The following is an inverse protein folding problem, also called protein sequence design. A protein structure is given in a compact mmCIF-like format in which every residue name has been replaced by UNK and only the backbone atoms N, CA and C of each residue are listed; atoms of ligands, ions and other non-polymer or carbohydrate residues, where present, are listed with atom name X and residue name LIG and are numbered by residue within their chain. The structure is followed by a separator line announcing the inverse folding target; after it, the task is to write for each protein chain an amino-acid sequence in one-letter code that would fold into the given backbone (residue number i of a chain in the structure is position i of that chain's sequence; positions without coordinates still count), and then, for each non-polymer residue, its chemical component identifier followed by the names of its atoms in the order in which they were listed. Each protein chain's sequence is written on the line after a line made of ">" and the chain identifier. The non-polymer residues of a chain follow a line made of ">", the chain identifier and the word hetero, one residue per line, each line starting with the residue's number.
data_IF_231493237235
#
_entry.id   IF_231493237235
#
_cell.length_a   1.000
_cell.length_b   1.000
_cell.length_c   1.000
_cell.angle_alpha   90.00
_cell.angle_beta   90.00
_cell.angle_gamma   90.00
#
_symmetry.space_group_name_H-M   'P 1'
#
loop_
_entity.id
_entity.type
_entity.pdbx_description
1 polymer ?
#
# COMPACT_ATOMS: atom_id res chain seq x y z
N UNK A 1 -27.31 17.70 14.40
CA UNK A 1 -26.65 17.20 14.30
C UNK A 1 -26.10 16.64 12.47
N UNK A 2 -24.98 17.92 12.03
CA UNK A 2 -24.63 17.66 10.70
C UNK A 2 -23.26 15.82 10.55
N UNK A 3 -23.62 14.87 10.29
CA UNK A 3 -23.20 14.08 9.90
C UNK A 3 -22.39 14.42 8.74
N UNK A 4 -21.57 14.81 8.65
CA UNK A 4 -20.85 15.34 7.68
C UNK A 4 -20.00 14.29 6.70
N UNK A 5 -20.13 13.97 5.59
CA UNK A 5 -20.01 12.62 5.08
C UNK A 5 -18.63 12.63 4.84
N UNK A 6 -17.67 13.92 4.61
CA UNK A 6 -16.45 13.57 4.22
C UNK A 6 -15.54 13.59 5.45
N UNK A 7 -16.33 14.03 6.69
CA UNK A 7 -15.73 13.19 8.06
C UNK A 7 -16.01 11.97 8.36
N UNK A 8 -16.89 11.81 8.28
CA UNK A 8 -17.24 10.24 8.23
C UNK A 8 -16.20 9.56 7.30
N UNK A 9 -15.53 9.89 6.10
CA UNK A 9 -14.85 9.05 5.63
C UNK A 9 -13.56 9.27 5.62
N UNK A 10 -12.81 10.33 6.71
CA UNK A 10 -11.90 10.74 6.91
C UNK A 10 -11.40 9.71 7.97
N UNK A 11 -11.93 9.68 9.03
CA UNK A 11 -12.17 9.22 10.28
C UNK A 11 -11.99 7.36 10.16
N UNK A 12 -12.68 6.97 9.01
CA UNK A 12 -12.83 5.58 8.68
C UNK A 12 -11.27 5.11 7.38
N UNK A 13 -11.39 6.01 7.05
CA UNK A 13 -9.81 6.11 6.04
C UNK A 13 -8.46 5.83 7.09
N UNK A 14 -8.35 6.78 7.90
CA UNK A 14 -7.46 6.85 9.30
C UNK A 14 -7.66 5.86 9.78
N UNK A 15 -8.70 5.25 10.14
CA UNK A 15 -8.84 3.68 11.14
C UNK A 15 -8.15 2.75 10.32
N UNK A 16 -8.61 2.50 8.63
CA UNK A 16 -8.34 1.78 7.97
C UNK A 16 -6.90 1.61 8.06
N UNK A 17 -5.95 2.59 7.66
CA UNK A 17 -4.97 2.54 7.46
C UNK A 17 -4.04 2.00 8.41
N UNK A 18 -4.17 2.42 9.69
CA UNK A 18 -3.61 2.37 10.90
C UNK A 18 -4.09 0.98 11.19
N UNK A 19 -4.58 0.12 11.77
CA UNK A 19 -5.48 -1.02 11.71
C UNK A 19 -5.29 -2.07 10.89
N UNK A 20 -5.34 -1.68 9.01
CA UNK A 20 -4.94 -3.05 8.38
C UNK A 20 -3.79 -2.62 7.65
N UNK A 21 -3.65 -1.66 6.93
CA UNK A 21 -2.99 -1.27 5.56
C UNK A 21 -1.39 -0.64 6.85
N UNK A 22 -1.37 -0.19 7.59
CA UNK A 22 0.04 -0.62 8.30
C UNK A 22 0.83 -1.71 8.31
N UNK A 23 -0.17 -2.14 9.30
CA UNK A 23 0.42 -3.86 9.74
C UNK A 23 0.76 -4.29 8.08
N UNK A 24 0.55 -4.64 7.14
CA UNK A 24 0.66 -5.09 5.95
C UNK A 24 1.90 -4.52 5.11
N UNK A 25 1.97 -3.46 5.15
CA UNK A 25 3.41 -2.66 4.70
C UNK A 25 3.83 -3.03 5.56
N UNK A 26 4.10 -3.13 6.89
CA UNK A 26 4.87 -3.47 8.17
C UNK A 26 5.60 -4.87 7.79
N UNK A 27 4.77 -5.74 7.56
CA UNK A 27 5.30 -7.27 7.24
C UNK A 27 5.75 -7.51 6.11
N UNK A 28 5.77 -6.71 5.09
CA UNK A 28 5.98 -6.81 3.55
C UNK A 28 7.15 -6.05 3.57
N UNK A 29 7.53 -4.76 4.90
CA UNK A 29 8.85 -4.51 5.04
C UNK A 29 9.51 -5.29 5.37
N UNK A 30 10.06 -5.98 6.28
CA UNK A 30 10.37 -6.93 7.57
C UNK A 30 10.98 -7.94 6.53
N UNK A 31 10.16 -8.81 5.45
CA UNK A 31 10.14 -9.74 4.50
C UNK A 31 11.19 -9.19 3.65
N UNK A 32 11.08 -7.73 3.18
CA UNK A 32 12.15 -7.47 1.89
C UNK A 32 13.45 -7.15 2.89
N UNK A 33 12.93 -6.35 3.90
CA UNK A 33 14.63 -6.63 4.44
C UNK A 33 15.62 -8.10 5.17
N UNK A 34 14.46 -9.15 5.38
CA UNK A 34 14.78 -10.33 5.71
C UNK A 34 15.65 -10.92 4.23
N UNK A 35 15.12 -10.47 2.83
CA UNK A 35 15.63 -10.92 1.78
C UNK A 35 16.56 -9.84 1.23
N UNK A 36 17.03 -8.69 1.97
CA UNK A 36 18.27 -7.85 1.59
C UNK A 36 17.99 -6.63 1.04
N UNK A 37 17.13 -6.84 0.94
CA UNK A 37 16.38 -5.27 0.35
C UNK A 37 16.50 -4.05 0.99
N UNK A 38 16.86 -2.85 1.25
CA UNK A 38 16.41 -1.95 1.75
C UNK A 38 14.91 -1.26 1.59
N UNK A 39 14.31 -1.48 2.66
CA UNK A 39 12.82 -1.04 2.78
C UNK A 39 12.68 -0.18 3.96
N UNK A 40 11.48 0.54 3.61
CA UNK A 40 11.16 1.67 4.84
C UNK A 40 9.47 1.82 4.12
N UNK A 41 8.66 1.99 5.55
CA UNK A 41 7.44 2.27 5.59
C UNK A 41 7.33 4.01 6.34
N UNK A 42 6.21 4.64 5.52
CA UNK A 42 6.81 5.88 5.93
C UNK A 42 4.67 6.60 5.90
N UNK A 43 4.81 6.85 7.05
CA UNK A 43 3.11 7.61 6.98
C UNK A 43 3.43 9.15 6.68
N UNK A 44 2.89 9.71 5.80
CA UNK A 44 3.19 10.98 5.33
C UNK A 44 1.70 11.99 5.19
N UNK A 45 2.34 13.31 5.38
CA UNK A 45 0.99 13.87 4.86
C UNK A 45 0.66 13.98 4.08
N UNK A 46 -0.57 13.12 3.26
CA UNK A 46 -0.91 13.11 1.95
C UNK A 46 -1.55 14.64 1.62
N UNK A 47 -2.90 14.26 0.52
CA UNK A 47 -3.51 15.73 0.19
C UNK A 47 -4.68 16.02 1.26
N UNK A 48 -4.69 17.24 1.22
CA UNK A 48 -5.77 17.99 1.86
C UNK A 48 -6.13 17.04 3.02
N UNK A 49 -5.11 17.07 4.15
CA UNK A 49 -5.03 16.25 5.23
C UNK A 49 -5.33 14.92 5.49
N UNK A 50 -5.37 14.43 4.53
CA UNK A 50 -5.69 13.13 4.90
C UNK A 50 -4.21 12.28 4.42
N UNK A 51 -3.55 11.03 5.65
CA UNK A 51 -2.40 10.77 4.79
C UNK A 51 -2.34 9.85 4.41
N UNK A 52 -0.93 9.69 3.94
CA UNK A 52 -0.57 8.59 2.65
C UNK A 52 0.33 7.62 3.48
N UNK A 53 0.60 5.98 2.71
CA UNK A 53 1.08 5.47 3.43
C UNK A 53 1.89 5.01 2.24
N UNK A 54 3.10 5.12 2.58
CA UNK A 54 3.89 4.44 1.47
C UNK A 54 4.97 3.31 1.84
N UNK A 55 5.04 2.54 1.51
CA UNK A 55 6.33 1.52 1.21
C UNK A 55 7.49 1.89 -0.17
N UNK A 56 8.57 2.12 0.40
CA UNK A 56 9.64 2.47 -0.31
C UNK A 56 10.98 1.22 -0.40
N UNK A 57 11.15 0.73 -1.42
CA UNK A 57 11.98 -0.94 -1.94
C UNK A 57 12.91 -0.30 -2.60
N UNK A 58 14.23 -0.72 -2.40
CA UNK A 58 15.63 -0.43 -3.19
C UNK A 58 16.59 -1.71 -2.99
N UNK A 59 17.07 -2.56 -4.00
CA UNK A 59 17.80 -4.02 -4.17
C UNK A 59 19.58 -2.84 -3.76
N UNK A 60 19.83 -1.98 -4.06
CA UNK A 60 21.02 -1.48 -3.45
C UNK A 60 21.09 0.25 -3.70
N UNK A 61 21.93 0.67 -3.19
CA UNK A 61 22.19 1.74 -3.02
C UNK A 61 21.85 2.79 -4.20
N UNK A 62 22.48 2.27 -5.15
CA UNK A 62 22.28 2.54 -6.93
C UNK A 62 21.15 2.46 -7.84
N UNK A 63 20.42 1.79 -7.06
CA UNK A 63 19.08 1.03 -7.79
C UNK A 63 17.81 2.41 -7.78
N UNK A 64 16.99 2.61 -8.73
CA UNK A 64 16.00 3.37 -8.33
C UNK A 64 15.39 3.15 -7.89
N UNK A 65 14.57 3.72 -6.54
CA UNK A 65 13.57 3.81 -5.70
C UNK A 65 12.46 3.41 -6.03
N UNK A 66 11.44 1.58 -5.85
CA UNK A 66 10.22 1.30 -6.00
C UNK A 66 9.04 1.88 -4.73
N UNK A 67 8.19 2.10 -4.88
CA UNK A 67 7.35 2.80 -4.15
C UNK A 67 5.65 2.11 -4.26
N UNK A 68 5.57 1.72 -3.14
CA UNK A 68 3.46 0.91 -3.13
C UNK A 68 3.35 2.16 -1.92
N UNK A 69 2.19 2.65 -2.65
CA UNK A 69 1.64 3.89 -1.80
C UNK A 69 -0.27 3.75 -2.03
N UNK A 70 -0.66 3.94 -0.54
CA UNK A 70 -2.31 4.28 -0.70
C UNK A 70 -2.39 5.85 -0.37
N UNK A 71 -2.88 6.24 -1.13
CA UNK A 71 -3.39 7.62 -0.48
C UNK A 71 -5.13 7.58 -0.89
N UNK A 72 -5.82 8.77 -0.27
CA UNK A 72 -7.25 9.02 -0.45
C UNK A 72 -7.42 10.24 -1.31
N UNK A 73 -8.40 10.45 -1.45
CA UNK A 73 -9.29 11.90 -2.27
C UNK A 73 -10.37 12.32 -1.27
N UNK A 74 -10.31 13.19 -0.22
CA UNK A 74 -11.66 13.07 0.50
C UNK A 74 -12.89 14.00 -0.10
N UNK A 75 -12.36 14.56 -2.02
CA UNK A 75 -13.78 15.17 -2.43
C UNK A 75 -14.66 13.85 -2.95
N UNK A 76 -13.50 12.74 -3.67
CA UNK A 76 -14.21 11.89 -4.38
C UNK A 76 -15.11 10.39 -3.66
N UNK A 77 -13.70 10.63 -2.03
CA UNK A 77 -14.31 9.47 -1.17
C UNK A 77 -13.88 8.20 -1.99
N UNK A 78 -12.59 8.29 -2.57
CA UNK A 78 -11.69 7.53 -3.50
C UNK A 78 -10.33 7.09 -2.81
N UNK A 79 -10.13 6.10 -2.79
CA UNK A 79 -8.61 5.45 -2.46
C UNK A 79 -7.48 5.48 -3.97
N UNK A 80 -6.58 6.05 -3.98
CA UNK A 80 -5.62 5.40 -4.86
C UNK A 80 -4.15 4.58 -4.08
N UNK A 81 -4.52 3.03 -4.98
CA UNK A 81 -3.62 2.53 -4.64
C UNK A 81 -2.66 2.83 -6.23
N UNK A 82 -1.15 2.81 -5.35
CA UNK A 82 0.09 3.40 -6.14
C UNK A 82 1.11 2.67 -6.58
N UNK A 83 1.66 2.31 -7.74
CA UNK A 83 2.97 1.37 -7.89
C UNK A 83 3.66 1.83 -8.57
N UNK A 84 5.04 2.12 -8.21
CA UNK A 84 5.89 2.98 -8.73
C UNK A 84 7.45 1.98 -9.12
N UNK A 85 8.15 1.84 -10.19
CA UNK A 85 8.94 1.57 -10.15
C UNK A 85 9.35 2.01 -11.63
N UNK A 86 11.05 2.91 -11.15
CA UNK A 86 11.53 2.97 -12.58
C UNK A 86 11.57 4.40 -12.31
N UNK A 87 12.17 5.31 -13.26
CA UNK A 87 12.03 6.94 -12.81
C UNK A 87 11.88 7.44 -13.77
N UNK A 88 10.36 7.04 -14.79
CA UNK A 88 9.78 7.75 -15.41
C UNK A 88 8.19 7.45 -15.24
N UNK A 89 7.35 8.60 -15.28
CA UNK A 89 6.06 8.48 -14.57
C UNK A 89 5.36 7.61 -15.59
N UNK A 90 6.11 6.97 -16.70
CA UNK A 90 4.96 5.89 -17.21
C UNK A 90 4.93 5.03 -16.42
N UNK A 91 5.74 4.16 -15.85
CA UNK A 91 6.22 3.67 -15.22
C UNK A 91 4.89 3.19 -13.89
N UNK A 92 3.98 4.43 -13.38
CA UNK A 92 3.03 4.67 -12.39
C UNK A 92 1.82 3.81 -12.62
N UNK A 93 1.89 2.69 -12.11
CA UNK A 93 0.59 2.11 -12.20
C UNK A 93 -0.65 2.43 -11.20
N UNK A 94 -1.47 2.85 -11.54
CA UNK A 94 -2.56 3.47 -10.58
C UNK A 94 -4.05 2.82 -10.27
N UNK A 95 -4.49 2.41 -9.21
CA UNK A 95 -6.02 1.78 -9.25
C UNK A 95 -6.73 2.69 -8.10
N UNK A 96 -7.88 2.74 -8.88
CA UNK A 96 -9.01 3.77 -8.01
C UNK A 96 -10.09 2.81 -7.31
N UNK A 97 -9.70 2.69 -5.68
CA UNK A 97 -10.88 2.14 -5.29
C UNK A 97 -11.43 2.61 -3.91
N UNK A 98 -12.52 2.01 -3.41
CA UNK A 98 -13.34 2.64 -2.28
C UNK A 98 -12.14 2.63 -1.37
N UNK A 99 -13.07 2.64 -0.11
CA UNK A 99 -12.53 2.51 1.69
C UNK A 99 -12.90 0.80 1.54
N UNK A 100 -13.81 0.29 0.72
CA UNK A 100 -13.17 -1.55 1.15
C UNK A 100 -12.47 -2.30 0.31
N UNK A 101 -11.61 -1.55 -0.65
CA UNK A 101 -10.67 -1.77 -0.99
C UNK A 101 -9.16 -1.67 0.24
N UNK A 102 -9.34 -1.41 1.18
CA UNK A 102 -8.07 -1.21 2.40
C UNK A 102 -8.68 -2.61 3.21
N UNK A 103 -8.25 -3.96 2.69
CA UNK A 103 -8.48 -4.87 3.29
C UNK A 103 -7.45 -5.72 3.59
N UNK A 104 -7.14 -6.79 4.20
CA UNK A 104 -6.02 -7.78 4.32
C UNK A 104 -5.84 -8.28 2.83
N UNK A 105 -7.00 -9.02 2.17
CA UNK A 105 -6.64 -9.88 1.30
C UNK A 105 -6.24 -8.89 -0.33
N UNK A 106 -6.55 -8.03 -0.30
CA UNK A 106 -6.25 -6.61 -1.30
C UNK A 106 -5.06 -6.31 -1.27
N UNK A 107 -5.01 -6.22 -0.24
CA UNK A 107 -3.21 -5.30 0.24
C UNK A 107 -2.52 -6.65 0.14
N UNK A 108 -2.59 -8.00 0.44
CA UNK A 108 -1.75 -8.84 0.45
C UNK A 108 -1.50 -9.25 -0.85
N UNK A 109 -2.44 -9.39 -1.60
CA UNK A 109 -2.23 -9.63 -3.26
C UNK A 109 -1.68 -8.32 -3.85
N UNK A 110 -1.94 -7.28 -3.63
CA UNK A 110 -1.32 -6.05 -4.40
C UNK A 110 0.60 -5.87 -4.01
N UNK A 111 0.42 -6.15 -2.76
CA UNK A 111 1.74 -6.14 -2.30
C UNK A 111 2.94 -7.50 -2.61
N UNK A 112 1.99 -8.00 -3.03
CA UNK A 112 2.70 -9.64 -3.72
C UNK A 112 3.24 -9.04 -5.29
N UNK A 113 1.88 -8.69 -5.70
CA UNK A 113 2.34 -8.28 -7.52
C UNK A 113 3.21 -6.81 -7.27
N UNK A 114 3.45 -5.86 -6.33
CA UNK A 114 4.57 -5.32 -6.42
C UNK A 114 5.60 -5.57 -6.18
N UNK A 115 6.09 -6.69 -5.18
CA UNK A 115 7.62 -7.40 -4.75
C UNK A 115 7.94 -8.35 -6.10
N UNK A 116 6.53 -9.14 -6.61
CA UNK A 116 7.45 -10.40 -7.95
C UNK A 116 7.36 -9.32 -9.16
N UNK A 117 6.65 -8.08 -9.06
CA UNK A 117 7.04 -7.46 -10.53
C UNK A 117 8.61 -6.75 -10.34
N UNK A 118 8.72 -6.04 -9.40
CA UNK A 118 9.76 -5.25 -9.02
C UNK A 118 10.89 -5.93 -8.64
N UNK A 119 11.08 -7.00 -7.91
CA UNK A 119 12.29 -8.11 -7.33
C UNK A 119 12.06 -9.05 -7.71
N UNK A 120 11.32 -9.64 -8.35
CA UNK A 120 11.12 -11.17 -8.54
C UNK A 120 10.87 -11.58 -7.39
N UNK A 121 10.65 -11.53 -6.01
CA UNK A 121 10.50 -11.55 -4.82
C UNK A 121 8.40 -12.55 -4.50
N UNK A 122 8.32 -13.33 -3.93
CA UNK A 122 7.43 -14.12 -3.84
C UNK A 122 6.67 -13.88 -2.35
N UNK A 123 6.00 -13.27 -1.52
CA UNK A 123 5.40 -13.23 -0.32
C UNK A 123 5.21 -14.46 0.14
N UNK A 124 6.17 -15.34 0.71
CA UNK A 124 5.50 -16.86 0.85
C UNK A 124 4.47 -16.61 2.13
N UNK A 125 4.58 -15.81 3.04
CA UNK A 125 3.46 -15.26 4.14
C UNK A 125 2.07 -15.03 3.66
N UNK A 126 1.81 -14.23 2.57
CA UNK A 126 0.59 -14.11 1.78
C UNK A 126 0.18 -15.32 1.29
N UNK A 127 0.79 -16.04 0.53
CA UNK A 127 0.46 -17.38 0.17
C UNK A 127 0.03 -18.28 0.89
N UNK A 128 0.58 -18.37 2.48
CA UNK A 128 -0.03 -19.22 3.32
C UNK A 128 -1.21 -18.41 4.02
N UNK A 129 -1.42 -17.49 4.17
CA UNK A 129 -3.47 -17.14 4.37
C UNK A 129 -4.02 -16.79 3.19
N UNK A 130 -3.70 -16.87 1.85
CA UNK A 130 -4.57 -17.49 0.42
C UNK A 130 -4.86 -19.14 0.71
N UNK A 131 -3.80 -19.78 1.13
CA UNK A 131 -3.74 -21.04 0.61
C UNK A 131 -5.70 -22.08 1.29
N UNK A 132 -6.86 -21.01 2.48
CA UNK A 132 -7.54 -21.33 3.04
C UNK A 132 -9.02 -21.16 2.29
N UNK A 133 -8.64 -20.38 0.94
CA UNK A 133 -9.66 -19.21 0.58
C UNK A 133 -10.22 -19.96 -0.83
N UNK A 134 -10.60 -21.31 -0.35
CA UNK A 134 -11.41 -21.87 -1.87
C UNK A 134 -12.71 -21.93 -1.07
N UNK A 135 -13.82 -20.61 -1.56
CA UNK A 135 -15.56 -21.13 -1.70
C UNK A 135 -15.78 -19.52 -2.77
#
# INVERSE_FOLDING_TARGET
>A
MSDDPQKSFANAYQSALVEVALPAFARASEFAREHGLECTVELLEGRRELPELSLKVRGSCHDPECVCRISADPQTQRLCHENRCGESEGDVQQVIGSLASLNEMVLDTRLLEFFQSSFALHLDYASSRHAGGFW
#
